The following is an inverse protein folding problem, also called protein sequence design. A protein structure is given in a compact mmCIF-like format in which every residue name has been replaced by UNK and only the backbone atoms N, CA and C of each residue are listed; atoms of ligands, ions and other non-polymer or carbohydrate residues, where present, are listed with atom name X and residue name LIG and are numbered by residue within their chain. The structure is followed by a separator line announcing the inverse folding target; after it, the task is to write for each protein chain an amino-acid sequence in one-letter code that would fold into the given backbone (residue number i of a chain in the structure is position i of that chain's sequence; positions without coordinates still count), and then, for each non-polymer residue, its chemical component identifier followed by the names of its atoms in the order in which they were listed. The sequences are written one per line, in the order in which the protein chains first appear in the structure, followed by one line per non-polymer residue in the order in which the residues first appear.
data_IF_000351140195
#
_entry.id   IF_000351140195
#
_cell.length_a   1.000
_cell.length_b   1.000
_cell.length_c   1.000
_cell.angle_alpha   90.00
_cell.angle_beta   90.00
_cell.angle_gamma   90.00
#
_symmetry.space_group_name_H-M   'P 1'
#
loop_
_entity.id
_entity.type
_entity.pdbx_description
1 polymer ?
#
# COMPACT_ATOMS: atom_id res chain seq x y z
N UNK A 1 -13.51 -19.01 16.94
CA UNK A 1 -14.62 -19.59 15.85
C UNK A 1 -13.69 -20.56 15.24
N UNK A 2 -14.66 -21.80 14.91
CA UNK A 2 -13.93 -22.81 14.56
C UNK A 2 -15.17 -23.36 13.00
N UNK A 3 -14.52 -23.34 12.18
CA UNK A 3 -15.16 -23.76 10.50
C UNK A 3 -14.72 -24.87 9.92
N UNK A 4 -14.76 -26.18 9.21
CA UNK A 4 -13.84 -27.27 8.60
C UNK A 4 -12.55 -27.61 9.17
N UNK A 5 -12.34 -27.25 10.55
CA UNK A 5 -10.79 -27.62 10.87
C UNK A 5 -9.96 -26.31 11.07
N UNK A 6 -10.37 -25.22 10.84
CA UNK A 6 -9.90 -24.01 10.31
C UNK A 6 -10.12 -23.26 12.24
N UNK A 7 -9.30 -22.68 12.81
CA UNK A 7 -9.62 -22.22 13.96
C UNK A 7 -9.24 -20.94 13.76
N UNK A 8 -9.92 -19.51 14.31
CA UNK A 8 -9.85 -18.17 14.18
C UNK A 8 -9.29 -17.85 15.45
N UNK A 9 -8.75 -16.98 15.96
CA UNK A 9 -7.78 -16.76 17.39
C UNK A 9 -7.62 -14.80 16.90
N UNK A 10 -7.79 -14.20 18.16
CA UNK A 10 -7.15 -12.96 17.61
C UNK A 10 -5.89 -13.09 18.90
N UNK A 11 -5.05 -12.34 18.18
CA UNK A 11 -3.54 -12.58 19.35
C UNK A 11 -3.26 -11.28 19.91
N UNK A 12 -2.40 -10.90 20.07
CA UNK A 12 -1.71 -9.36 20.98
C UNK A 12 -0.53 -8.93 19.75
N UNK A 13 -0.04 -8.14 19.94
CA UNK A 13 1.32 -8.19 19.10
C UNK A 13 2.38 -8.31 19.30
N UNK A 14 2.44 -8.73 20.39
CA UNK A 14 3.63 -9.59 20.96
C UNK A 14 3.82 -10.90 20.52
N UNK A 15 2.37 -11.91 20.31
CA UNK A 15 2.24 -12.91 19.87
C UNK A 15 2.65 -13.72 18.59
N UNK A 16 1.76 -12.19 17.67
CA UNK A 16 2.52 -11.93 16.07
C UNK A 16 3.57 -11.73 15.93
N UNK A 17 4.38 -10.79 16.73
CA UNK A 17 5.82 -10.76 16.49
C UNK A 17 6.48 -12.07 16.84
N UNK A 18 6.24 -12.74 17.59
CA UNK A 18 7.07 -13.67 17.98
C UNK A 18 6.84 -14.85 16.42
N UNK A 19 5.44 -15.17 16.07
CA UNK A 19 5.23 -16.07 15.40
C UNK A 19 5.63 -15.56 13.88
N UNK A 20 5.90 -14.50 13.26
CA UNK A 20 6.08 -14.11 12.40
C UNK A 20 8.46 -13.98 12.39
N UNK A 21 8.83 -14.45 13.51
CA UNK A 21 10.15 -13.50 14.02
C UNK A 21 10.70 -14.49 12.67
N UNK A 22 10.58 -16.05 12.53
CA UNK A 22 11.44 -16.89 11.52
C UNK A 22 10.87 -16.34 9.89
N UNK A 23 9.95 -15.78 10.03
CA UNK A 23 9.07 -15.68 8.69
C UNK A 23 10.00 -14.49 7.38
N UNK A 24 10.61 -15.17 6.26
CA UNK A 24 11.67 -14.10 5.60
C UNK A 24 10.52 -12.99 4.79
N UNK A 25 9.37 -13.43 4.15
CA UNK A 25 9.19 -12.78 2.84
C UNK A 25 7.60 -12.40 3.10
N UNK A 26 7.76 -11.80 4.58
CA UNK A 26 6.46 -10.83 4.91
C UNK A 26 6.06 -9.25 4.29
N UNK A 27 5.09 -9.62 3.30
CA UNK A 27 5.11 -8.14 3.06
C UNK A 27 4.77 -6.62 3.40
N UNK A 28 5.41 -5.59 3.52
CA UNK A 28 5.35 -4.01 4.36
C UNK A 28 4.10 -3.88 4.79
N UNK A 29 3.22 -4.43 4.45
CA UNK A 29 1.82 -3.89 5.03
C UNK A 29 1.30 -4.73 6.37
N UNK A 30 2.02 -5.74 6.45
CA UNK A 30 1.85 -6.68 7.81
C UNK A 30 3.35 -6.94 8.48
N UNK A 31 4.04 -6.72 7.98
CA UNK A 31 5.34 -6.31 9.17
C UNK A 31 5.72 -5.73 10.58
N UNK A 32 5.84 -6.71 11.43
CA UNK A 32 5.18 -6.37 13.11
C UNK A 32 5.70 -4.66 13.31
N UNK A 33 6.69 -4.34 12.17
CA UNK A 33 7.21 -2.99 12.41
C UNK A 33 6.77 -1.87 12.02
N UNK A 34 5.88 -2.32 10.83
CA UNK A 34 5.00 -1.27 9.89
C UNK A 34 3.51 -1.12 10.48
N UNK A 35 3.21 -2.16 11.10
CA UNK A 35 1.64 -2.25 11.97
C UNK A 35 1.81 -1.32 13.34
N UNK A 36 2.63 -1.32 14.08
CA UNK A 36 3.20 -0.49 14.95
C UNK A 36 2.28 1.21 14.72
N UNK A 37 2.49 1.68 13.48
CA UNK A 37 1.33 2.59 13.53
C UNK A 37 0.16 2.97 13.70
N UNK A 38 -0.52 1.63 13.72
CA UNK A 38 -1.85 1.53 13.90
C UNK A 38 -2.46 1.53 15.49
N UNK A 39 -2.17 2.62 16.26
CA UNK A 39 -3.04 2.88 17.44
C UNK A 39 -3.84 1.88 17.66
N UNK A 40 -5.08 1.37 16.54
CA UNK A 40 -6.13 0.65 16.84
C UNK A 40 -6.13 -0.51 16.42
N UNK A 41 -5.79 -1.78 16.57
CA UNK A 41 -5.77 -3.30 15.88
C UNK A 41 -6.27 -4.36 16.17
N UNK A 42 -6.69 -4.81 15.15
CA UNK A 42 -7.24 -6.24 15.88
C UNK A 42 -5.98 -7.46 14.85
N UNK A 43 -5.35 -7.83 15.32
CA UNK A 43 -4.99 -9.13 14.78
C UNK A 43 -5.51 -10.51 14.71
N UNK A 44 -6.06 -10.80 13.47
CA UNK A 44 -6.53 -12.01 13.34
C UNK A 44 -5.51 -13.07 12.91
N UNK A 45 -5.47 -14.28 13.57
CA UNK A 45 -4.71 -15.55 13.00
C UNK A 45 -5.85 -16.81 12.92
N UNK A 46 -5.20 -17.08 11.80
CA UNK A 46 -6.05 -18.35 11.06
C UNK A 46 -4.96 -19.81 11.55
N UNK A 47 -5.84 -20.79 11.92
CA UNK A 47 -4.71 -21.68 12.48
C UNK A 47 -5.52 -22.83 11.75
N UNK A 48 -4.54 -23.39 11.01
CA UNK A 48 -4.97 -25.10 10.39
C UNK A 48 -4.37 -26.46 11.31
N UNK A 49 -4.74 -27.14 11.82
CA UNK A 49 -4.56 -28.26 12.22
C UNK A 49 -3.60 -28.05 13.75
N UNK A 50 -3.55 -26.81 14.32
CA UNK A 50 -2.74 -25.93 15.10
C UNK A 50 -1.97 -24.77 15.18
N UNK A 51 -1.64 -25.00 13.68
CA UNK A 51 -0.73 -24.50 12.71
C UNK A 51 -1.31 -22.86 12.43
N UNK A 52 -0.47 -22.01 12.15
CA UNK A 52 -0.43 -20.54 11.16
C UNK A 52 -0.87 -20.87 10.07
N UNK A 53 -1.56 -20.63 9.51
CA UNK A 53 -2.18 -20.63 7.51
C UNK A 53 -2.03 -19.05 7.10
N UNK A 54 -2.83 -17.94 8.05
CA UNK A 54 -2.90 -16.83 7.51
C UNK A 54 -3.17 -15.63 8.92
N UNK A 55 -2.56 -14.78 8.38
CA UNK A 55 -3.02 -13.54 9.59
C UNK A 55 -3.82 -12.46 8.85
N UNK A 56 -4.26 -11.34 9.07
CA UNK A 56 -4.72 -9.94 8.73
C UNK A 56 -4.88 -9.01 10.15
N UNK A 57 -4.21 -8.12 9.65
CA UNK A 57 -4.18 -6.79 10.17
C UNK A 57 -5.04 -5.94 10.15
N UNK A 58 -6.15 -5.62 11.19
CA UNK A 58 -7.17 -4.91 11.45
C UNK A 58 -7.26 -3.44 11.38
N UNK A 59 -6.61 -2.48 11.15
CA UNK A 59 -6.89 -0.81 11.94
C UNK A 59 -8.21 -0.84 12.08
N UNK A 60 -8.82 0.10 13.00
CA UNK A 60 -10.32 0.42 13.39
C UNK A 60 -9.91 1.65 14.24
N UNK A 61 -11.20 2.52 14.10
CA UNK A 61 -11.01 3.45 15.29
C UNK A 61 -13.14 3.39 15.07
N UNK A 62 -13.40 4.20 16.20
CA UNK A 62 -14.54 4.82 16.80
C UNK A 62 -15.46 6.01 16.38
N UNK A 63 -16.00 5.94 15.67
CA UNK A 63 -16.42 7.51 15.25
C UNK A 63 -18.56 7.31 15.12
N UNK A 64 -18.71 8.31 15.81
CA UNK A 64 -20.37 8.12 15.81
C UNK A 64 -20.98 6.44 16.97
N UNK A 65 -19.88 6.30 17.84
CA UNK A 65 -20.34 5.15 18.64
C UNK A 65 -20.17 3.67 17.70
N UNK A 66 -19.65 4.14 16.13
CA UNK A 66 -19.95 2.30 15.36
C UNK A 66 -17.98 2.60 15.54
N UNK A 67 -17.86 1.15 15.20
CA UNK A 67 -16.47 0.57 14.47
C UNK A 67 -16.38 0.39 13.64
N UNK A 68 -14.99 1.25 13.00
CA UNK A 68 -14.52 0.85 11.55
C UNK A 68 -13.91 0.56 11.19
N UNK A 69 -13.59 -0.48 10.31
CA UNK A 69 -12.42 -0.85 9.74
C UNK A 69 -12.02 -0.26 8.67
N UNK A 70 -10.71 0.71 8.93
CA UNK A 70 -9.95 1.72 8.21
C UNK A 70 -9.13 1.63 8.16
N UNK A 71 -8.33 2.47 7.47
CA UNK A 71 -7.14 3.06 7.82
C UNK A 71 -7.39 4.54 7.42
N UNK A 72 -7.37 5.01 9.52
CA UNK A 72 -8.03 6.58 9.15
C UNK A 72 -6.90 7.65 8.28
N UNK A 73 -5.16 7.24 8.26
CA UNK A 73 -4.31 8.16 7.68
C UNK A 73 -3.38 7.18 6.21
N UNK A 74 -4.32 6.62 5.66
CA UNK A 74 -3.72 5.36 4.27
C UNK A 74 -2.09 5.84 4.49
N UNK A 75 -1.37 5.04 5.41
CA UNK A 75 -0.28 4.71 5.50
C UNK A 75 0.19 3.76 4.22
N UNK A 76 -0.17 2.64 3.82
CA UNK A 76 -0.10 1.82 2.95
C UNK A 76 -1.16 1.49 1.99
N UNK A 77 -0.85 1.72 0.79
CA UNK A 77 -1.88 1.48 -0.75
C UNK A 77 -2.97 0.16 -0.05
N UNK A 78 -2.38 -0.92 0.29
CA UNK A 78 -3.51 -2.15 0.50
C UNK A 78 -3.47 -2.23 2.01
N UNK A 79 -4.27 -3.47 2.59
CA UNK A 79 -4.08 -4.38 3.32
C UNK A 79 -4.81 -5.33 3.08
N UNK A 80 -4.21 -6.94 3.17
CA UNK A 80 -4.73 -7.98 2.39
C UNK A 80 -4.35 -9.16 4.00
N UNK A 81 -5.35 -9.88 3.72
CA UNK A 81 -4.70 -11.45 4.30
C UNK A 81 -3.40 -12.04 3.89
N UNK A 82 -2.39 -11.94 4.54
CA UNK A 82 -1.65 -13.21 4.18
C UNK A 82 -1.44 -14.56 4.65
N UNK A 83 -0.68 -15.31 3.63
CA UNK A 83 -1.10 -16.58 3.75
C UNK A 83 0.71 -17.08 4.52
N UNK A 84 1.27 -17.29 5.50
CA UNK A 84 2.40 -18.07 5.61
C UNK A 84 2.84 -19.44 4.83
N UNK A 85 1.85 -19.86 4.45
CA UNK A 85 2.10 -21.47 4.00
C UNK A 85 1.17 -21.51 2.90
N UNK A 86 1.52 -22.19 1.60
CA UNK A 86 0.85 -22.38 0.95
C UNK A 86 -0.39 -23.68 1.48
N UNK A 87 -1.91 -23.67 0.84
CA UNK A 87 -2.68 -23.95 1.00
C UNK A 87 -4.08 -24.62 0.09
N UNK A 88 -4.47 -25.96 -0.07
CA UNK A 88 -5.20 -26.07 -0.99
C UNK A 88 -6.32 -24.99 -1.34
N UNK A 89 -7.13 -24.43 -2.63
CA UNK A 89 -8.16 -23.20 -2.90
C UNK A 89 -8.94 -23.18 -1.87
N UNK A 90 -9.32 -24.60 -1.40
CA UNK A 90 -10.49 -24.62 -0.83
C UNK A 90 -10.27 -24.16 0.48
N UNK A 91 -9.13 -24.50 1.32
CA UNK A 91 -8.75 -24.14 2.68
C UNK A 91 -8.45 -22.19 2.74
N UNK A 92 -8.06 -21.80 1.60
CA UNK A 92 -7.69 -20.69 1.29
C UNK A 92 -9.34 -19.72 1.34
N UNK A 93 -9.80 -20.18 0.42
CA UNK A 93 -11.00 -19.85 0.40
C UNK A 93 -12.27 -20.02 1.71
N UNK A 94 -11.90 -21.08 2.37
CA UNK A 94 -12.56 -21.28 4.15
C UNK A 94 -11.99 -19.90 4.95
N UNK A 95 -10.93 -19.97 5.11
CA UNK A 95 -9.83 -19.12 6.17
C UNK A 95 -10.16 -17.44 5.41
N UNK A 96 -10.32 -17.08 4.21
CA UNK A 96 -10.76 -15.88 4.05
C UNK A 96 -12.35 -15.29 4.20
N UNK A 97 -13.14 -16.76 4.15
CA UNK A 97 -14.66 -16.70 4.57
C UNK A 97 -14.73 -16.51 6.06
N UNK A 98 -13.88 -17.13 7.19
CA UNK A 98 -13.99 -16.71 8.45
C UNK A 98 -13.53 -15.51 8.38
N UNK A 99 -12.10 -14.82 7.92
CA UNK A 99 -11.52 -13.90 8.83
C UNK A 99 -13.03 -12.77 8.49
N UNK A 100 -13.76 -12.86 6.99
CA UNK A 100 -14.22 -11.60 6.98
C UNK A 100 -15.89 -11.85 7.42
N UNK A 101 -16.28 -12.93 7.39
CA UNK A 101 -17.28 -13.12 8.86
C UNK A 101 -17.22 -12.74 9.82
N UNK A 102 -15.65 -12.83 10.52
CA UNK A 102 -15.57 -12.71 12.32
C UNK A 102 -15.73 -10.73 11.94
N UNK A 103 -14.63 -10.22 10.69
CA UNK A 103 -15.02 -8.74 10.56
C UNK A 103 -16.45 -7.97 10.55
N UNK A 104 -16.99 -8.95 9.78
CA UNK A 104 -19.03 -8.41 9.35
C UNK A 104 -19.72 -8.53 10.89
N UNK A 105 -19.15 -9.32 11.28
CA UNK A 105 -19.93 -9.45 12.55
C UNK A 105 -19.38 -8.65 13.50
N UNK A 106 -18.69 -8.25 14.09
CA UNK A 106 -18.12 -7.62 15.10
C UNK A 106 -17.15 -6.09 15.15
N UNK A 107 -17.36 -5.49 13.47
CA UNK A 107 -17.81 -4.34 13.04
C UNK A 107 -18.81 -3.51 12.56
N UNK A 108 -19.53 -1.93 12.48
CA UNK A 108 -20.37 -1.76 11.73
C UNK A 108 -20.01 -1.34 10.49
N UNK A 109 -18.67 -1.26 10.08
CA UNK A 109 -18.20 -0.40 8.49
C UNK A 109 -16.94 -1.03 8.40
N UNK A 110 -16.85 -1.41 7.37
CA UNK A 110 -15.38 -1.87 6.76
C UNK A 110 -15.11 -0.84 5.05
N UNK A 111 -13.98 -0.38 5.32
CA UNK A 111 -13.53 0.51 3.85
C UNK A 111 -12.27 0.49 4.03
N UNK A 112 -11.89 -0.69 3.13
CA UNK A 112 -10.64 -1.10 2.94
C UNK A 112 -9.97 -1.82 1.24
N UNK A 113 -9.03 -0.97 0.93
CA UNK A 113 -8.65 -1.51 -0.10
C UNK A 113 -7.65 -3.01 0.23
N UNK A 114 -7.48 -3.90 -0.42
CA UNK A 114 -7.22 -5.22 -0.74
C UNK A 114 -5.91 -5.04 -1.86
N UNK A 115 -4.99 -5.95 -1.27
CA UNK A 115 -3.67 -5.56 -2.36
C UNK A 115 -4.16 -6.48 -4.23
N UNK A 116 -3.28 -6.14 -4.85
CA UNK A 116 -3.58 -6.45 -5.99
C UNK A 116 -3.64 -8.58 -6.38
N UNK A 117 -2.56 -8.92 -5.75
CA UNK A 117 -2.54 -10.23 -5.33
C UNK A 117 -3.64 -10.95 -4.94
N UNK A 118 -4.70 -10.30 -4.54
CA UNK A 118 -5.65 -10.84 -3.79
C UNK A 118 -7.13 -11.15 -4.79
N UNK A 119 -7.18 -12.72 -4.17
CA UNK A 119 -8.10 -12.93 -5.75
C UNK A 119 -9.54 -13.86 -5.22
N UNK A 120 -9.57 -13.54 -3.40
CA UNK A 120 -10.78 -14.47 -3.01
C UNK A 120 -12.00 -13.75 -2.93
N UNK A 121 -12.23 -13.12 -4.16
CA UNK A 121 -13.11 -12.09 -3.58
C UNK A 121 -14.91 -12.51 -3.39
N UNK A 122 -14.97 -13.42 -4.00
CA UNK A 122 -16.60 -14.42 -4.21
C UNK A 122 -16.85 -14.89 -2.66
N UNK A 123 -15.60 -15.16 -2.12
CA UNK A 123 -15.72 -15.28 -0.43
C UNK A 123 -16.22 -14.11 0.15
N UNK A 124 -16.00 -12.96 0.24
CA UNK A 124 -16.36 -12.16 0.86
C UNK A 124 -17.70 -11.30 0.36
N UNK A 125 -17.76 -11.43 -0.79
CA UNK A 125 -18.98 -10.88 -2.08
C UNK A 125 -20.24 -11.83 -0.92
N UNK A 126 -20.14 -13.51 -1.16
CA UNK A 126 -21.07 -14.03 -0.32
C UNK A 126 -21.33 -13.69 0.94
N UNK A 127 -20.96 -12.89 1.93
CA UNK A 127 -21.02 -12.32 3.19
C UNK A 127 -21.65 -10.93 3.00
N UNK A 128 -22.15 -10.02 1.81
CA UNK A 128 -22.63 -9.25 1.42
C UNK A 128 -22.11 -7.86 1.57
N UNK A 129 -20.47 -8.04 1.39
CA UNK A 129 -20.09 -6.75 1.03
C UNK A 129 -20.17 -6.42 -0.18
N UNK A 130 -20.09 -5.28 -0.62
CA UNK A 130 -19.93 -4.45 -2.06
C UNK A 130 -18.04 -4.20 -2.40
N UNK A 131 -18.22 -4.86 -3.77
CA UNK A 131 -16.86 -4.50 -3.60
C UNK A 131 -16.70 -3.68 -4.80
N UNK A 132 -15.87 -2.73 -4.71
CA UNK A 132 -15.16 -1.91 -5.90
C UNK A 132 -13.92 -2.25 -6.41
N UNK A 133 -13.81 -2.25 -7.85
CA UNK A 133 -12.88 -2.45 -8.73
C UNK A 133 -12.06 -0.58 -8.74
N UNK A 134 -10.64 -1.09 -8.17
CA UNK A 134 -9.76 0.41 -8.71
C UNK A 134 -8.72 -0.40 -9.13
N UNK A 135 -8.11 0.80 -9.91
CA UNK A 135 -6.66 0.30 -10.55
C UNK A 135 -5.67 1.01 -10.22
N UNK A 136 -4.35 0.00 -10.23
CA UNK A 136 -3.02 0.47 -10.10
C UNK A 136 -2.31 0.63 -11.43
N UNK A 137 -1.28 1.03 -11.87
CA UNK A 137 0.23 1.01 -12.21
C UNK A 137 1.20 0.18 -11.59
N UNK A 138 1.51 -0.86 -12.40
CA UNK A 138 2.54 -1.63 -12.01
C UNK A 138 3.56 -2.05 -13.41
N UNK A 139 5.28 -1.73 -13.17
CA UNK A 139 6.33 -2.46 -13.69
C UNK A 139 6.84 -3.79 -12.91
N UNK A 140 6.83 -4.15 -14.14
CA UNK A 140 8.19 -5.64 -13.82
C UNK A 140 8.84 -5.86 -14.34
N UNK A 141 9.45 -5.00 -14.84
CA UNK A 141 10.76 -4.75 -15.15
C UNK A 141 11.59 -3.28 -15.09
N UNK A 142 12.74 -3.45 -15.68
CA UNK A 142 13.62 -1.96 -15.73
C UNK A 142 12.90 -1.31 -16.81
N UNK A 143 12.06 0.23 -16.55
CA UNK A 143 11.84 0.83 -17.46
C UNK A 143 12.43 0.62 -18.63
N UNK A 144 12.05 0.48 -19.99
CA UNK A 144 12.84 0.11 -20.74
C UNK A 144 12.61 1.67 -21.87
N UNK A 145 13.28 2.45 -21.96
CA UNK A 145 13.52 3.70 -22.34
C UNK A 145 13.11 3.76 -23.87
N UNK A 146 13.87 2.77 -24.57
CA UNK A 146 13.57 3.25 -26.15
C UNK A 146 11.79 2.32 -26.56
N UNK A 147 10.98 2.09 -25.88
CA UNK A 147 9.72 2.06 -26.00
C UNK A 147 8.63 2.98 -24.77
N UNK A 148 9.49 3.66 -24.63
CA UNK A 148 9.25 5.21 -24.50
C UNK A 148 8.37 6.34 -25.13
N UNK A 149 7.48 6.69 -25.48
CA UNK A 149 7.53 8.70 -26.14
C UNK A 149 8.57 8.95 -25.91
N UNK A 150 9.18 9.44 -27.23
CA UNK A 150 10.45 10.30 -27.51
C UNK A 150 10.47 11.13 -26.89
N UNK A 151 9.72 11.82 -26.67
CA UNK A 151 9.51 13.11 -26.10
C UNK A 151 10.16 13.03 -23.95
N UNK A 152 9.28 11.75 -23.26
CA UNK A 152 9.57 11.30 -22.09
C UNK A 152 11.14 10.49 -22.07
N UNK A 153 11.31 10.10 -23.05
CA UNK A 153 13.04 9.46 -23.31
C UNK A 153 14.09 10.47 -23.12
N UNK A 154 13.48 11.46 -23.49
CA UNK A 154 14.52 12.80 -24.06
C UNK A 154 14.64 13.46 -22.93
N UNK A 155 13.23 13.62 -22.45
CA UNK A 155 13.21 14.82 -21.09
C UNK A 155 14.20 13.37 -20.12
N UNK A 156 14.26 12.18 -19.89
CA UNK A 156 14.89 11.12 -18.64
C UNK A 156 16.89 11.59 -19.09
N UNK A 157 16.82 11.12 -20.13
CA UNK A 157 18.04 11.50 -20.82
C UNK A 157 18.78 12.94 -20.69
N UNK A 158 17.93 14.01 -20.80
CA UNK A 158 18.36 15.32 -20.50
C UNK A 158 18.40 15.32 -18.97
N UNK A 159 17.14 14.83 -17.86
CA UNK A 159 17.85 14.95 -16.32
C UNK A 159 18.88 14.12 -15.90
N UNK A 160 19.14 13.10 -16.52
CA UNK A 160 20.21 12.25 -16.02
C UNK A 160 21.38 13.00 -15.94
N UNK A 161 21.87 13.45 -17.42
CA UNK A 161 22.90 14.56 -17.39
C UNK A 161 22.93 15.62 -16.36
N UNK A 162 22.10 16.08 -15.44
CA UNK A 162 22.15 17.28 -15.05
C UNK A 162 21.57 17.26 -13.31
N UNK A 163 21.29 15.87 -12.73
CA UNK A 163 20.85 15.41 -11.65
C UNK A 163 21.65 14.11 -11.17
N UNK A 164 22.34 14.67 -10.00
CA UNK A 164 22.60 13.46 -9.12
C UNK A 164 21.54 12.28 -8.30
N UNK A 165 21.38 11.75 -8.79
CA UNK A 165 20.63 10.94 -7.72
C UNK A 165 21.37 10.24 -6.14
N UNK A 166 21.13 10.44 -5.12
CA UNK A 166 21.32 9.89 -3.92
C UNK A 166 20.34 8.82 -3.67
N UNK A 167 20.52 7.50 -2.99
CA UNK A 167 20.06 6.15 -2.55
C UNK A 167 20.39 6.22 -1.02
N UNK A 168 19.36 6.68 -0.35
CA UNK A 168 19.66 6.57 1.57
C UNK A 168 18.58 6.31 2.34
N UNK A 169 18.69 6.58 3.49
CA UNK A 169 17.90 5.78 4.71
C UNK A 169 18.04 7.16 5.31
N UNK A 170 18.43 8.10 5.46
CA UNK A 170 18.22 9.50 6.16
C UNK A 170 17.48 10.75 6.19
N UNK A 171 16.60 10.29 6.96
CA UNK A 171 15.58 10.93 6.56
C UNK A 171 15.88 12.79 6.60
N UNK A 172 16.91 13.10 6.30
CA UNK A 172 17.47 14.54 6.50
C UNK A 172 17.31 14.91 5.32
N UNK A 173 17.43 13.75 4.29
CA UNK A 173 17.48 13.94 2.46
C UNK A 173 16.21 13.83 2.10
N UNK A 174 15.01 14.37 3.00
CA UNK A 174 13.60 14.31 2.28
C UNK A 174 12.63 15.26 3.08
N UNK A 175 12.47 16.02 2.09
CA UNK A 175 11.37 17.49 2.81
C UNK A 175 9.88 17.03 2.88
N UNK A 176 9.79 16.17 4.09
CA UNK A 176 8.46 15.73 4.73
C UNK A 176 7.15 17.17 4.52
N UNK A 177 7.71 18.06 4.62
CA UNK A 177 6.24 19.00 4.84
C UNK A 177 6.30 19.57 3.34
N UNK A 178 7.22 18.98 2.35
CA UNK A 178 6.73 19.29 1.06
C UNK A 178 5.52 18.21 1.12
N UNK A 179 6.26 17.18 0.80
CA UNK A 179 5.56 15.36 0.28
C UNK A 179 4.32 15.13 1.14
N UNK A 180 4.44 15.55 2.47
CA UNK A 180 3.20 15.38 2.97
C UNK A 180 1.89 16.06 3.41
N UNK A 181 0.63 15.99 2.81
CA UNK A 181 -0.30 16.63 2.57
C UNK A 181 -1.43 16.50 3.77
N UNK A 182 -2.66 17.00 3.98
CA UNK A 182 -3.64 16.59 5.01
C UNK A 182 -3.69 17.95 6.08
N UNK A 183 -4.20 17.19 7.04
CA UNK A 183 -4.80 18.26 8.34
C UNK A 183 -3.31 18.06 9.54
N UNK A 184 -2.72 18.65 9.90
CA UNK A 184 -1.77 18.68 11.09
C UNK A 184 -1.31 17.38 12.16
N UNK A 185 -2.69 17.07 12.25
CA UNK A 185 -2.62 15.59 13.17
C UNK A 185 -2.37 14.30 11.86
N UNK A 186 -2.88 14.67 10.78
CA UNK A 186 -2.58 13.76 9.54
C UNK A 186 -0.59 13.54 9.04
N UNK A 187 -0.74 14.76 8.85
CA UNK A 187 1.23 15.16 8.29
C UNK A 187 2.47 14.52 9.66
N UNK A 188 1.31 14.76 11.06
CA UNK A 188 2.68 14.57 12.22
C UNK A 188 2.66 12.81 12.02
N UNK A 189 1.63 11.71 12.03
CA UNK A 189 1.26 10.78 12.14
C UNK A 189 2.27 10.33 10.44
N UNK A 190 1.51 10.68 9.53
CA UNK A 190 2.18 10.35 8.70
C UNK A 190 3.87 10.22 8.28
N UNK A 191 4.38 11.23 8.68
CA UNK A 191 5.40 11.75 9.29
C UNK A 191 6.42 10.45 10.18
N UNK A 192 5.63 10.65 11.06
CA UNK A 192 6.17 9.59 12.11
C UNK A 192 6.27 7.72 11.91
N UNK A 193 5.28 7.85 10.80
CA UNK A 193 5.69 6.81 10.14
C UNK A 193 6.89 6.20 9.10
N UNK A 194 6.66 7.54 8.53
CA UNK A 194 7.97 7.75 7.79
C UNK A 194 9.39 7.11 8.41
N UNK A 195 9.25 8.04 9.39
CA UNK A 195 10.61 7.64 10.30
C UNK A 195 11.06 6.33 10.80
N UNK A 196 9.49 5.69 10.97
CA UNK A 196 10.15 4.51 11.69
C UNK A 196 10.19 3.32 10.49
N UNK A 197 9.37 3.84 9.62
CA UNK A 197 9.84 2.62 8.53
C UNK A 197 11.78 2.39 7.85
N UNK A 198 12.10 4.15 7.36
CA UNK A 198 13.26 4.18 7.30
C UNK A 198 14.42 3.74 8.36
N UNK A 199 13.90 3.78 9.61
CA UNK A 199 14.63 3.39 11.06
C UNK A 199 14.89 2.01 10.85
N UNK A 200 13.99 1.30 10.10
CA UNK A 200 14.03 -0.32 10.05
C UNK A 200 14.36 -0.88 8.94
N UNK A 201 14.60 0.39 7.88
CA UNK A 201 15.11 -0.68 6.20
C UNK A 201 13.74 -0.93 5.67
N UNK A 202 12.91 -0.77 6.00
CA UNK A 202 11.31 -1.29 5.47
C UNK A 202 10.60 -0.10 4.43
N UNK A 203 11.84 1.51 4.29
CA UNK A 203 11.81 2.24 3.12
C UNK A 203 12.85 2.92 3.10
N UNK A 204 13.17 3.67 1.92
CA UNK A 204 14.43 4.17 1.15
C UNK A 204 14.27 5.29 0.61
N UNK A 205 15.03 6.33 0.63
CA UNK A 205 14.67 7.74 0.21
C UNK A 205 15.47 8.16 -1.42
N UNK A 206 15.16 8.51 -2.44
CA UNK A 206 15.84 8.61 -3.29
C UNK A 206 15.70 10.33 -3.82
N UNK A 207 16.95 10.60 -3.28
CA UNK A 207 17.16 11.99 -3.55
C UNK A 207 17.22 12.77 -4.73
N UNK A 208 17.11 13.55 -5.73
CA UNK A 208 17.64 14.38 -6.84
C UNK A 208 17.99 15.46 -6.60
N UNK A 209 19.86 16.14 -7.00
CA UNK A 209 20.50 16.95 -6.37
C UNK A 209 20.55 17.61 -7.94
N UNK A 210 20.28 19.24 -7.80
CA UNK A 210 20.95 20.04 -9.28
C UNK A 210 21.89 21.25 -8.70
N UNK A 211 22.66 21.62 -9.15
CA UNK A 211 24.06 21.93 -8.70
C UNK A 211 24.43 21.99 -6.98
N UNK A 212 23.90 20.74 -6.44
CA UNK A 212 24.46 20.67 -5.12
C UNK A 212 23.42 20.70 -3.97
N UNK A 213 22.32 20.46 -4.75
CA UNK A 213 21.09 21.35 -3.59
C UNK A 213 19.58 20.09 -4.45
N UNK A 214 19.38 19.73 -3.03
CA UNK A 214 18.44 18.37 -3.13
C UNK A 214 17.25 19.35 -3.79
N UNK A 215 16.36 19.07 -5.13
CA UNK A 215 15.31 19.57 -5.59
C UNK A 215 13.91 18.95 -5.54
N UNK A 216 14.00 17.35 -5.71
CA UNK A 216 12.89 16.35 -5.22
C UNK A 216 13.31 15.21 -5.09
N UNK A 217 12.21 14.46 -4.47
CA UNK A 217 12.35 13.50 -4.01
C UNK A 217 11.30 11.98 -3.74
N UNK A 218 11.32 11.04 -3.89
CA UNK A 218 11.00 10.25 -3.31
C UNK A 218 11.18 8.98 -2.43
N UNK A 219 10.05 8.79 -1.42
CA UNK A 219 10.27 7.71 -0.78
C UNK A 219 9.46 6.54 -1.38
N UNK A 220 9.90 5.28 -1.34
CA UNK A 220 9.26 3.91 -1.30
C UNK A 220 9.50 3.08 -0.20
N UNK A 221 8.34 2.26 -0.06
CA UNK A 221 8.23 0.81 0.95
C UNK A 221 8.52 -0.17 -0.04
N UNK A 222 9.51 -0.96 0.76
CA UNK A 222 9.67 -2.35 -0.05
C UNK A 222 9.68 -3.70 0.89
N UNK A 223 8.99 -4.85 0.32
CA UNK A 223 9.47 -5.91 0.49
C UNK A 223 9.95 -7.01 0.16
N UNK A 224 10.13 -8.51 -0.13
CA UNK A 224 10.89 -8.99 -1.10
C UNK A 224 10.62 -9.40 -2.20
N UNK A 225 9.19 -9.12 -2.96
CA UNK A 225 8.74 -8.91 -4.01
C UNK A 225 8.46 -7.62 -4.54
N UNK A 226 8.04 -6.75 -3.87
CA UNK A 226 7.28 -5.70 -4.52
C UNK A 226 7.65 -4.26 -3.73
N UNK A 227 8.11 -3.24 -4.81
CA UNK A 227 8.37 -1.73 -4.18
C UNK A 227 7.06 -1.22 -3.89
N UNK A 228 6.41 0.07 -2.97
CA UNK A 228 5.36 0.58 -3.46
C UNK A 228 6.05 2.15 -3.17
N UNK A 229 5.13 2.90 -4.17
CA UNK A 229 5.43 4.55 -4.16
C UNK A 229 4.87 4.83 -2.84
N UNK A 230 5.19 5.78 -1.84
CA UNK A 230 4.73 6.16 -0.93
C UNK A 230 4.20 8.04 -0.46
N UNK A 231 6.02 8.69 -0.68
CA UNK A 231 5.51 9.81 -0.71
C UNK A 231 6.75 10.73 -1.90
N UNK A 232 6.14 11.81 -1.78
CA UNK A 232 7.18 12.51 -3.46
C UNK A 232 6.79 13.94 -3.00
N UNK A 233 8.36 14.38 -3.47
CA UNK A 233 7.94 15.71 -3.09
C UNK A 233 8.97 16.73 -4.55
N UNK A 234 8.96 17.85 -4.66
CA UNK A 234 9.51 18.56 -5.33
C UNK A 234 9.70 20.43 -5.13
N UNK A 235 10.70 21.28 -5.46
CA UNK A 235 10.84 22.59 -5.19
C UNK A 235 9.79 22.70 -6.60
N UNK A 236 9.38 24.01 -6.97
CA UNK A 236 8.67 24.76 -7.41
C UNK A 236 9.65 24.85 -9.27
N UNK A 237 10.50 24.81 -8.86
CA UNK A 237 11.36 25.03 -10.28
C UNK A 237 12.63 23.61 -10.62
N UNK A 238 11.93 22.74 -11.31
CA UNK A 238 12.94 21.19 -11.28
C UNK A 238 13.88 21.54 -13.04
N UNK A 239 14.44 20.86 -13.03
CA UNK A 239 14.84 20.34 -14.47
C UNK A 239 13.97 19.85 -15.18
N UNK A 240 13.18 19.92 -16.49
CA UNK A 240 12.35 19.19 -17.08
C UNK A 240 13.12 17.40 -17.24
N UNK A 241 12.38 16.80 -16.94
CA UNK A 241 12.24 15.17 -16.58
C UNK A 241 12.44 14.69 -15.71
N UNK A 242 13.16 15.29 -14.22
CA UNK A 242 13.12 15.35 -13.04
C UNK A 242 12.41 14.11 -12.32
N UNK A 243 11.39 14.05 -12.53
CA UNK A 243 10.52 13.35 -12.08
C UNK A 243 10.17 11.96 -12.96
N UNK A 244 10.10 11.81 -13.68
CA UNK A 244 10.52 10.38 -14.86
C UNK A 244 11.85 9.85 -14.59
N UNK A 245 13.37 11.39 -14.19
CA UNK A 245 14.65 10.49 -14.00
C UNK A 245 14.81 9.56 -12.45
N UNK A 246 13.92 10.44 -11.74
CA UNK A 246 13.59 9.37 -10.47
C UNK A 246 13.37 8.16 -10.22
N UNK A 247 11.72 8.00 -10.76
CA UNK A 247 11.15 6.84 -11.48
C UNK A 247 11.96 5.80 -12.21
N UNK A 248 12.37 6.36 -12.89
CA UNK A 248 13.91 5.15 -13.73
C UNK A 248 14.90 4.95 -12.98
N UNK A 249 15.04 5.79 -11.90
CA UNK A 249 16.33 5.61 -11.08
C UNK A 249 16.16 4.50 -10.27
N UNK A 250 14.21 4.49 -9.72
CA UNK A 250 13.81 3.46 -8.28
C UNK A 250 13.61 2.20 -9.00
N UNK A 251 13.37 2.38 -10.60
CA UNK A 251 13.00 1.05 -11.35
C UNK A 251 14.15 0.16 -11.09
N UNK A 252 15.39 0.64 -11.67
CA UNK A 252 16.75 0.12 -12.18
C UNK A 252 17.06 -0.27 -10.55
N UNK A 253 17.08 0.29 -9.43
CA UNK A 253 17.23 -0.43 -7.99
C UNK A 253 16.78 -1.37 -7.77
N UNK A 254 15.25 -1.53 -8.12
CA UNK A 254 14.21 -2.26 -7.54
C UNK A 254 14.36 -3.57 -7.77
N UNK A 255 14.69 -3.61 -9.81
CA UNK A 255 14.88 -4.56 -10.31
C UNK A 255 16.25 -5.56 -10.78
N UNK A 256 17.00 -4.26 -10.58
CA UNK A 256 18.89 -4.73 -11.21
C UNK A 256 19.39 -4.84 -9.52
N UNK A 257 19.06 -4.04 -8.60
CA UNK A 257 20.45 -4.17 -7.48
C UNK A 257 19.47 -4.68 -6.21
N UNK A 258 18.14 -4.62 -6.18
CA UNK A 258 17.40 -5.82 -4.78
C UNK A 258 16.49 -6.90 -5.75
N UNK A 259 16.91 -7.76 -7.26
CA UNK A 259 16.39 -7.97 -7.51
C UNK A 259 14.55 -8.43 -7.45
N UNK A 260 13.58 -7.29 -6.76
CA UNK A 260 11.96 -7.21 -6.38
C UNK A 260 11.68 -7.19 -8.06
N UNK A 261 10.61 -8.00 -7.92
CA UNK A 261 9.62 -8.56 -9.22
C UNK A 261 8.65 -7.54 -9.64
N UNK A 262 8.27 -6.41 -8.57
CA UNK A 262 6.99 -5.61 -9.07
C UNK A 262 7.39 -4.13 -8.55
N UNK A 263 6.91 -3.11 -9.32
CA UNK A 263 7.13 -1.63 -8.38
C UNK A 263 5.55 -1.29 -8.36
N UNK A 264 5.22 -0.56 -7.65
CA UNK A 264 3.81 -0.52 -8.06
C UNK A 264 3.91 1.19 -7.74
N UNK A 265 2.72 2.39 -8.33
CA UNK A 265 2.74 3.42 -8.16
C UNK A 265 1.84 3.89 -7.09
N UNK A 266 1.11 2.53 -6.36
CA UNK A 266 -0.17 3.14 -5.73
C UNK A 266 -1.41 3.65 -6.18
N UNK A 267 -1.88 3.13 -7.24
CA UNK A 267 -2.74 3.31 -7.74
C UNK A 267 -3.02 5.30 -7.87
N UNK A 268 -4.06 5.61 -8.67
CA UNK A 268 -4.25 6.74 -8.93
C UNK A 268 -6.11 6.90 -9.35
N UNK A 269 -6.93 7.38 -8.51
CA UNK A 269 -7.98 7.88 -8.67
C UNK A 269 -7.86 9.34 -9.34
N UNK A 270 -7.07 9.74 -9.73
CA UNK A 270 -6.66 11.23 -10.22
C UNK A 270 -6.59 11.17 -11.78
N UNK A 271 -7.24 11.12 -12.82
CA UNK A 271 -6.99 11.45 -14.03
C UNK A 271 -5.81 11.94 -14.49
N UNK A 272 -5.01 13.04 -13.79
CA UNK A 272 -4.34 13.59 -14.26
C UNK A 272 -2.75 12.80 -13.78
N UNK A 273 -3.00 11.89 -12.55
CA UNK A 273 -1.40 11.16 -11.95
C UNK A 273 -2.32 9.79 -12.77
N UNK A 274 -3.00 9.80 -13.13
CA UNK A 274 -3.32 7.97 -13.71
C UNK A 274 -2.95 8.35 -15.30
N UNK A 275 -2.90 9.47 -16.15
CA UNK A 275 -2.41 9.76 -17.12
C UNK A 275 -0.50 9.82 -17.30
N UNK A 276 -0.19 10.23 -16.17
CA UNK A 276 1.65 10.48 -15.84
C UNK A 276 1.90 9.08 -16.09
N UNK A 277 1.48 8.43 -15.06
CA UNK A 277 1.67 6.43 -15.24
C UNK A 277 1.93 6.05 -16.28
N UNK A 278 0.39 6.26 -16.76
CA UNK A 278 0.53 5.79 -18.28
C UNK A 278 2.03 5.96 -19.65
N UNK A 279 2.07 6.96 -18.93
CA UNK A 279 3.51 7.35 -19.90
C UNK A 279 4.33 6.41 -19.81
N UNK A 280 4.69 5.95 -18.38
CA UNK A 280 5.93 4.62 -18.34
C UNK A 280 5.60 3.39 -18.74
N UNK A 281 4.64 2.92 -19.40
CA UNK A 281 4.32 1.64 -20.33
C UNK A 281 4.22 0.58 -19.12
N UNK A 282 3.93 1.61 -17.67
CA UNK A 282 2.90 0.55 -16.34
C UNK A 282 1.94 0.07 -16.85
N UNK A 283 1.94 -1.49 -16.89
CA UNK A 283 0.75 -2.15 -16.55
C UNK A 283 -0.12 -1.82 -16.17
N UNK A 284 -1.33 -1.74 -16.36
CA UNK A 284 -2.74 -1.44 -15.53
C UNK A 284 -3.15 -2.79 -14.98
N UNK A 285 -3.47 -2.68 -13.36
CA UNK A 285 -3.75 -3.82 -13.02
C UNK A 285 -4.69 -3.41 -11.81
N UNK A 286 -5.98 -4.33 -12.18
CA UNK A 286 -6.98 -4.30 -10.93
C UNK A 286 -6.89 -4.40 -8.94
N UNK A 287 -7.32 -3.76 -8.01
CA UNK A 287 -7.10 -3.94 -7.07
C UNK A 287 -8.37 -4.01 -6.20
N UNK A 288 -8.99 -4.65 -5.82
CA UNK A 288 -10.63 -4.97 -4.85
C UNK A 288 -10.33 -4.10 -3.93
N UNK A 289 -11.56 -2.93 -3.90
CA UNK A 289 -11.87 -2.54 -2.73
C UNK A 289 -12.99 -2.78 -2.59
N UNK A 290 -13.13 -3.21 -0.60
CA UNK A 290 -13.92 -3.70 0.30
C UNK A 290 -15.34 -2.05 1.24
N UNK A 291 -16.04 -2.39 0.80
CA UNK A 291 -16.95 -1.46 1.32
C UNK A 291 -18.34 -2.70 1.87
N UNK A 292 -18.29 -2.16 3.20
CA UNK A 292 -18.98 -3.22 4.03
C UNK A 292 -20.11 -2.03 4.94
N UNK A 293 -21.00 -2.45 5.28
CA UNK A 293 -22.22 -1.68 6.56
C UNK A 293 -22.78 -2.60 6.75
N UNK A 294 -23.75 -2.37 8.07
CA UNK A 294 -24.19 -3.21 8.77
C UNK A 294 -25.59 -3.85 8.64
N UNK A 295 -26.12 -2.40 7.71
CA UNK A 295 -27.41 -2.46 7.02
C UNK A 295 -27.54 -2.21 5.47
N UNK A 296 -28.22 -2.45 4.93
CA UNK A 296 -28.22 -2.08 3.59
C UNK A 296 -27.89 -0.31 3.34
N UNK A 297 -29.04 0.54 3.83
CA UNK A 297 -28.67 1.57 3.93
C UNK A 297 -27.38 2.28 4.59
N UNK A 298 -26.67 2.42 5.27
CA UNK A 298 -25.15 2.42 5.76
C UNK A 298 -24.34 1.88 4.90
N UNK A 299 -24.20 0.89 4.21
CA UNK A 299 -23.82 0.26 2.69
C UNK A 299 -24.25 1.20 1.72
N UNK A 300 -25.04 1.66 1.41
CA UNK A 300 -25.49 2.50 0.55
C UNK A 300 -25.07 4.11 0.82
N UNK A 301 -24.97 4.73 2.19
CA UNK A 301 -24.51 6.23 1.94
C UNK A 301 -22.75 5.90 2.15
N UNK A 302 -21.94 4.65 2.81
CA UNK A 302 -20.52 4.43 2.60
C UNK A 302 -20.62 4.68 1.19
N UNK A 303 -20.87 3.95 0.27
CA UNK A 303 -20.40 4.01 -1.39
C UNK A 303 -20.90 5.34 -1.75
N UNK A 304 -21.92 6.12 -1.81
CA UNK A 304 -22.55 7.35 -2.59
C UNK A 304 -21.16 8.70 -1.56
N UNK A 305 -20.83 8.36 0.06
CA UNK A 305 -19.74 8.93 0.64
C UNK A 305 -18.17 8.76 -0.63
N UNK A 306 -17.82 8.04 -0.54
CA UNK A 306 -17.06 7.19 -1.32
C UNK A 306 -16.42 8.27 -2.61
N UNK A 307 -17.75 8.20 -3.24
CA UNK A 307 -17.77 8.83 -4.87
C UNK A 307 -17.75 10.22 -4.67
N UNK A 308 -18.31 10.48 -3.68
CA UNK A 308 -18.34 11.91 -3.50
C UNK A 308 -16.51 12.21 -2.96
N UNK A 309 -15.98 11.75 -2.36
CA UNK A 309 -14.30 12.14 -1.80
C UNK A 309 -13.44 12.02 -2.73
N UNK A 310 -13.64 10.58 -4.08
CA UNK A 310 -13.31 10.51 -5.51
C UNK A 310 -13.54 11.94 -6.38
N UNK A 311 -14.91 12.48 -6.34
CA UNK A 311 -15.31 13.63 -7.38
C UNK A 311 -14.70 14.71 -6.73
N UNK A 312 -14.73 14.90 -5.51
CA UNK A 312 -13.44 16.07 -5.19
C UNK A 312 -12.30 16.18 -5.93
N UNK A 313 -11.68 14.80 -5.73
CA UNK A 313 -10.34 14.67 -6.65
C UNK A 313 -10.60 15.45 -8.02
N UNK A 314 -11.89 15.07 -8.76
CA UNK A 314 -11.58 14.87 -10.21
C UNK A 314 -12.28 16.56 -10.78
N UNK A 315 -12.42 17.87 -9.16
CA UNK A 315 -12.35 18.89 -9.49
C UNK A 315 -11.15 19.80 -9.48
#
# INVERSE_FOLDING_TARGET
MQFNGLDLKIISSEEYEEDLRNISDIPVWIDPISIRIYENKEIIKILLDNEPLAYYVVPFYYKDGKKWAERKYRYFAYLSPYFVKKCPNKKRKEAIYLIFNYIFSNYDYMYMPLHPSFTEISSIQGLGAFMESRHTHILRNVMNLDELDSKLRNNIKSASKKLEITIDYDPSKFDFDIAIHGTKEEQECRKKNALNLLKHHKAIIFTGYYEGKPIIGNMVTFDNEWVYGLHAWQVDKVPRGSGPYIIYSISKWAFKEKGLKYFDFEGSVMQSIDNYFCNFNAEQIIYPYIHFGKTKKELDELIENSRNIDGRLFK
#
